data_IF_620821403043
#
_entry.id   IF_620821403043
#
_cell.length_a   1.000
_cell.length_b   1.000
_cell.length_c   1.000
_cell.angle_alpha   90.00
_cell.angle_beta   90.00
_cell.angle_gamma   90.00
#
_symmetry.space_group_name_H-M   'P 1'
#
loop_
_entity.id
_entity.type
_entity.pdbx_description
1 polymer ?
#
# COMPACT_ATOMS: atom_id res chain seq x y z
N UNK A 1 0.88 -10.04 -7.08
CA UNK A 1 1.30 -9.01 -6.26
C UNK A 1 0.29 -9.04 -4.87
N UNK A 2 1.16 -8.14 -3.79
CA UNK A 2 0.16 -8.68 -2.46
C UNK A 2 -0.26 -7.11 -2.38
N UNK A 3 -1.67 -7.26 -2.17
CA UNK A 3 -2.66 -6.34 -1.90
C UNK A 3 -2.98 -6.38 -0.17
N UNK A 4 -3.07 -5.14 -0.19
CA UNK A 4 -3.40 -4.99 1.07
C UNK A 4 -4.69 -3.22 1.49
N UNK A 5 -5.58 -3.02 2.24
CA UNK A 5 -6.59 -2.26 2.55
C UNK A 5 -6.12 -1.54 2.98
N UNK A 6 -6.46 -0.16 3.00
CA UNK A 6 -6.20 1.14 4.00
C UNK A 6 -7.42 1.56 4.58
N UNK A 7 -8.16 1.53 5.62
CA UNK A 7 -9.49 1.74 5.68
C UNK A 7 -9.77 3.30 6.55
N UNK A 8 -9.97 4.14 6.05
CA UNK A 8 -10.24 5.53 6.68
C UNK A 8 -11.54 5.45 7.51
N UNK A 9 -12.30 4.30 7.64
CA UNK A 9 -13.97 4.45 7.97
C UNK A 9 -13.80 4.78 9.55
N UNK A 10 -12.54 4.88 10.65
CA UNK A 10 -12.39 5.00 11.53
C UNK A 10 -10.60 5.44 11.98
N UNK A 11 -10.47 6.08 12.79
CA UNK A 11 -9.29 6.06 13.41
C UNK A 11 -8.77 4.64 13.72
N UNK A 12 -8.78 3.93 14.19
CA UNK A 12 -8.85 2.72 14.78
C UNK A 12 -8.37 1.85 13.40
N UNK A 13 -9.29 1.76 12.41
CA UNK A 13 -9.33 0.85 11.14
C UNK A 13 -7.86 1.51 10.35
N UNK A 14 -7.90 2.43 10.10
CA UNK A 14 -6.70 2.98 9.85
C UNK A 14 -5.39 2.94 10.58
N UNK A 15 -5.55 2.80 11.62
CA UNK A 15 -4.25 2.16 12.47
C UNK A 15 -3.88 1.21 12.05
N UNK A 16 -4.61 0.39 12.52
CA UNK A 16 -5.02 -1.22 12.20
C UNK A 16 -4.23 -1.36 11.39
N UNK A 17 -4.78 -0.67 9.59
CA UNK A 17 -4.37 -0.95 8.17
C UNK A 17 -2.87 -0.65 8.38
N UNK A 18 -2.52 0.14 8.81
CA UNK A 18 -1.06 0.80 8.77
C UNK A 18 -0.19 -0.65 9.55
N UNK A 19 -0.48 -0.77 10.85
CA UNK A 19 0.36 -1.67 11.55
C UNK A 19 0.41 -3.18 10.60
N UNK A 20 -0.55 -3.83 9.95
CA UNK A 20 -0.95 -4.97 9.19
C UNK A 20 0.26 -4.79 7.44
N UNK A 21 0.27 -3.45 7.24
CA UNK A 21 1.06 -3.06 6.21
C UNK A 21 2.68 -3.35 6.74
N UNK A 22 2.62 -2.55 7.50
CA UNK A 22 3.95 -2.52 8.54
C UNK A 22 4.86 -3.60 8.53
N UNK A 23 4.12 -4.56 9.22
CA UNK A 23 4.39 -6.02 9.41
C UNK A 23 4.68 -7.15 8.58
N UNK A 24 3.89 -6.84 7.14
CA UNK A 24 3.90 -7.19 6.37
C UNK A 24 5.10 -7.67 5.53
N UNK A 25 6.02 -6.06 5.38
CA UNK A 25 6.76 -5.66 4.68
C UNK A 25 8.34 -5.45 5.60
N UNK A 26 8.11 -5.43 6.84
CA UNK A 26 9.60 -4.81 7.74
C UNK A 26 9.48 -6.11 8.99
N UNK A 27 11.00 -5.67 9.02
CA UNK A 27 11.23 -6.45 10.19
C UNK A 27 11.70 -5.86 11.37
N UNK A 28 11.42 -6.16 12.95
CA UNK A 28 11.24 -5.22 13.96
C UNK A 28 13.51 -5.36 14.24
N UNK A 29 13.25 -4.06 14.27
CA UNK A 29 15.09 -3.52 15.43
C UNK A 29 14.75 -3.43 16.74
N UNK A 30 15.01 -4.48 17.04
CA UNK A 30 15.58 -5.39 18.70
C UNK A 30 16.18 -4.05 19.83
N UNK A 31 16.42 -3.76 19.05
CA UNK A 31 17.63 -2.28 19.31
C UNK A 31 17.02 -0.93 19.53
N UNK A 32 15.90 -0.93 19.02
CA UNK A 32 14.81 0.53 19.36
C UNK A 32 13.64 -0.25 19.60
N UNK A 33 13.14 -0.38 20.39
CA UNK A 33 11.82 -1.25 20.74
C UNK A 33 11.72 -0.88 22.10
N UNK A 34 10.38 -0.13 22.64
CA UNK A 34 9.99 0.01 23.93
C UNK A 34 8.35 -0.50 23.46
N UNK A 35 7.83 -0.70 25.07
CA UNK A 35 6.53 -0.73 25.51
C UNK A 35 5.97 -2.00 24.37
N UNK A 36 6.42 -2.63 23.72
CA UNK A 36 5.87 -3.71 22.85
C UNK A 36 5.90 -2.88 21.18
N UNK A 37 6.10 -1.86 21.45
CA UNK A 37 5.96 -1.42 19.71
C UNK A 37 7.96 -0.93 19.83
N UNK A 38 8.08 -1.59 18.27
CA UNK A 38 9.28 -1.62 17.65
C UNK A 38 9.33 -0.38 16.60
N UNK A 39 10.69 0.03 16.04
CA UNK A 39 11.31 0.51 14.73
C UNK A 39 11.15 -0.30 14.34
N UNK A 40 10.68 -0.63 12.46
CA UNK A 40 10.53 -1.44 11.75
C UNK A 40 11.41 -1.34 10.29
N UNK A 41 12.77 -2.27 9.85
CA UNK A 41 13.11 -1.74 8.49
C UNK A 41 12.31 -2.91 7.75
N UNK A 42 12.53 -2.03 6.81
CA UNK A 42 12.10 -3.07 5.34
C UNK A 42 12.88 -3.60 4.91
N UNK A 43 12.33 -4.96 4.78
CA UNK A 43 12.79 -5.87 4.36
C UNK A 43 13.29 -6.33 3.12
N UNK A 44 14.49 -5.48 2.56
CA UNK A 44 14.92 -5.20 1.25
C UNK A 44 15.59 -6.18 1.14
N UNK A 45 15.93 -7.69 1.24
CA UNK A 45 16.73 -8.57 1.14
C UNK A 45 16.43 -9.62 -0.01
N UNK A 46 15.17 -9.70 0.15
CA UNK A 46 14.45 -10.56 -1.13
C UNK A 46 13.91 -10.16 -2.29
N UNK A 47 14.56 -8.89 -2.68
CA UNK A 47 14.49 -8.06 -3.96
C UNK A 47 13.13 -7.53 -4.04
N UNK A 48 13.25 -6.27 -4.88
CA UNK A 48 11.95 -5.20 -4.83
C UNK A 48 11.29 -5.92 -5.56
N UNK A 49 9.56 -5.62 -5.31
CA UNK A 49 8.44 -5.74 -5.94
C UNK A 49 7.10 -4.46 -5.40
N UNK A 50 6.18 -4.41 -6.37
CA UNK A 50 4.93 -3.96 -6.11
C UNK A 50 4.12 -4.36 -5.17
N UNK A 51 3.56 -3.71 -4.44
CA UNK A 51 2.28 -3.94 -3.67
C UNK A 51 1.10 -3.18 -4.04
N UNK A 52 -0.07 -2.86 -4.17
CA UNK A 52 -1.61 -2.22 -4.07
C UNK A 52 -1.86 -2.49 -2.45
N UNK A 53 -2.28 -1.19 -2.83
CA UNK A 53 -2.96 -0.85 -1.36
C UNK A 53 -4.48 -0.15 -2.33
N UNK A 54 -5.59 -1.13 -1.18
CA UNK A 54 -6.86 -0.19 -1.85
C UNK A 54 -7.57 0.46 -0.78
N UNK A 55 -7.76 1.67 -1.25
CA UNK A 55 -8.46 2.79 -0.47
C UNK A 55 -9.94 2.48 -0.29
N UNK A 56 -10.58 2.21 1.38
CA UNK A 56 -11.74 2.19 1.38
C UNK A 56 -12.02 3.25 2.73
N UNK A 57 -12.91 3.59 3.25
CA UNK A 57 -13.76 3.68 4.27
C UNK A 57 -13.66 4.90 4.10
N UNK A 58 -13.33 6.05 3.30
CA UNK A 58 -13.53 7.26 2.61
C UNK A 58 -14.91 7.81 3.08
N UNK A 59 -16.25 6.92 2.87
CA UNK A 59 -17.59 6.85 2.86
C UNK A 59 -18.35 6.07 3.76
N UNK A 60 -17.71 6.09 5.16
CA UNK A 60 -17.96 4.44 5.89
C UNK A 60 -19.61 4.38 6.17
N UNK A 61 -20.29 4.95 5.28
CA UNK A 61 -22.03 4.90 5.65
C UNK A 61 -22.37 4.19 4.68
N UNK A 62 -21.83 4.50 2.74
CA UNK A 62 -22.67 4.01 2.03
C UNK A 62 -21.54 3.26 1.35
N UNK A 63 -20.40 3.52 1.52
CA UNK A 63 -19.21 2.68 0.70
C UNK A 63 -19.18 3.03 -0.71
N UNK A 64 -19.37 4.43 -0.95
CA UNK A 64 -18.96 4.54 -2.55
C UNK A 64 -18.16 4.66 -2.58
N UNK A 65 -17.13 5.61 -2.44
CA UNK A 65 -15.74 5.61 -3.11
C UNK A 65 -14.46 4.54 -2.94
N UNK A 66 -14.58 3.28 -3.42
CA UNK A 66 -14.27 2.71 -3.03
C UNK A 66 -12.89 1.83 -4.65
N UNK A 67 -13.39 2.35 -5.58
CA UNK A 67 -12.53 1.94 -6.65
C UNK A 67 -11.00 2.66 -7.11
N UNK A 68 -10.03 3.45 -5.87
CA UNK A 68 -9.21 3.88 -5.56
C UNK A 68 -8.11 2.79 -5.23
N UNK A 69 -6.75 2.88 -6.43
CA UNK A 69 -5.62 1.69 -5.87
C UNK A 69 -4.78 2.32 -6.00
N UNK A 70 -4.09 2.31 -5.15
CA UNK A 70 -2.42 2.79 -5.39
C UNK A 70 -1.49 2.11 -5.42
N UNK A 71 -0.89 2.23 -6.11
CA UNK A 71 0.65 0.63 -6.68
C UNK A 71 2.06 1.40 -5.82
N UNK A 72 2.90 0.54 -5.16
CA UNK A 72 3.64 0.64 -3.74
C UNK A 72 4.99 0.09 -4.30
N UNK A 73 5.98 0.93 -4.91
CA UNK A 73 7.34 0.20 -4.34
C UNK A 73 7.63 -0.22 -3.43
N UNK A 74 8.22 -1.49 -3.19
CA UNK A 74 8.31 -1.69 -1.66
C UNK A 74 9.47 -1.23 -0.66
N UNK A 75 10.58 -1.33 -1.34
CA UNK A 75 12.04 -1.29 -0.67
C UNK A 75 12.15 0.41 -0.41
N UNK A 76 11.35 1.23 -0.95
CA UNK A 76 11.79 3.02 -0.85
C UNK A 76 10.02 3.08 -0.78
N UNK A 77 8.79 2.88 -0.50
CA UNK A 77 7.53 3.26 -0.30
C UNK A 77 6.81 4.30 -1.55
N UNK A 78 7.84 4.11 -2.70
CA UNK A 78 7.27 4.91 -3.80
C UNK A 78 6.03 5.03 -4.64
N UNK A 79 5.04 5.82 -4.14
CA UNK A 79 3.96 5.59 -4.82
C UNK A 79 4.22 5.78 -6.03
N UNK A 80 4.17 4.38 -6.92
CA UNK A 80 4.20 4.92 -8.48
C UNK A 80 2.78 5.24 -9.55
N UNK A 81 2.21 5.14 -9.30
CA UNK A 81 0.82 5.86 -9.36
C UNK A 81 -0.38 5.31 -8.65
N UNK A 82 -1.78 5.03 -9.58
CA UNK A 82 -3.01 4.97 -9.15
C UNK A 82 -3.44 4.04 -10.18
N UNK A 83 -4.00 3.17 -9.69
CA UNK A 83 -5.38 2.22 -10.59
C UNK A 83 -7.41 2.71 -10.63
N UNK A 84 -7.52 3.14 -11.42
CA UNK A 84 -8.95 3.43 -11.50
C UNK A 84 -9.39 2.26 -11.66
N UNK A 85 -9.68 1.30 -10.44
CA UNK A 85 -10.97 -0.39 -10.55
C UNK A 85 -11.74 -0.04 -10.97
N UNK A 86 -12.60 0.76 -11.61
CA UNK A 86 -13.72 0.59 -12.32
C UNK A 86 -13.40 0.43 -14.09
N UNK A 87 -12.45 0.97 -14.48
CA UNK A 87 -11.64 0.24 -15.71
C UNK A 87 -10.62 -0.47 -15.67
N UNK A 88 -9.83 -0.56 -14.79
CA UNK A 88 -8.44 -1.21 -14.43
C UNK A 88 -7.09 -0.55 -15.45
N UNK A 89 -7.18 0.70 -15.32
CA UNK A 89 -6.38 1.26 -15.95
C UNK A 89 -5.95 2.19 -14.81
N UNK A 90 -3.76 1.84 -15.02
CA UNK A 90 -3.09 2.37 -14.21
C UNK A 90 -2.64 3.87 -15.03
N UNK A 91 -2.40 4.64 -14.31
CA UNK A 91 -2.09 5.51 -14.18
C UNK A 91 -0.84 6.16 -13.57
N UNK A 92 0.48 5.71 -14.01
CA UNK A 92 2.01 5.79 -13.20
C UNK A 92 2.40 7.25 -13.46
N UNK A 93 3.01 7.61 -12.54
CA UNK A 93 3.58 8.75 -13.24
C UNK A 93 5.09 8.67 -14.18
N UNK A 94 5.53 10.09 -14.92
CA UNK A 94 6.38 9.60 -15.38
C UNK A 94 7.50 9.06 -15.07
N UNK A 95 8.21 8.96 -14.03
CA UNK A 95 9.62 8.63 -13.63
C UNK A 95 9.24 6.89 -13.70
N UNK A 96 8.11 6.55 -13.01
CA UNK A 96 7.84 5.04 -13.26
C UNK A 96 7.29 4.37 -14.45
N UNK A 97 7.62 5.15 -15.84
CA UNK A 97 6.82 4.54 -17.38
C UNK A 97 7.51 3.35 -17.81
N UNK A 98 8.05 2.17 -17.11
CA UNK A 98 8.26 1.01 -17.05
C UNK A 98 7.68 0.06 -16.56
N UNK A 99 7.07 0.79 -15.09
CA UNK A 99 6.22 0.17 -13.98
C UNK A 99 5.05 -0.30 -14.68
N UNK A 100 4.48 -1.86 -14.91
CA UNK A 100 3.63 -2.29 -14.86
C UNK A 100 2.56 -3.05 -13.43
N UNK A 101 1.25 -3.13 -13.64
CA UNK A 101 1.06 -3.87 -12.54
C UNK A 101 -0.31 -5.15 -13.20
N UNK A 102 0.19 -6.46 -12.45
CA UNK A 102 -0.93 -7.25 -13.17
C UNK A 102 -2.38 -6.90 -13.28
N UNK A 103 -2.97 -7.35 -14.06
CA UNK A 103 -4.14 -7.11 -14.17
C UNK A 103 -4.52 -5.62 -15.01
N UNK A 104 -3.74 -5.26 -15.18
CA UNK A 104 -4.00 -3.57 -15.60
C UNK A 104 -3.46 -2.91 -16.83
N UNK A 105 -4.20 -1.96 -17.49
CA UNK A 105 -3.73 -0.95 -19.13
C UNK A 105 -3.07 0.06 -18.08
N UNK A 106 -1.33 0.15 -18.47
CA UNK A 106 -1.18 1.46 -17.93
C UNK A 106 -1.06 2.53 -18.93
N UNK A 107 -0.93 3.69 -18.62
CA UNK A 107 -0.97 5.04 -19.56
C UNK A 107 0.02 5.65 -18.98
#
# INVERSE_FOLDING_TARGET
>A
AKEFTLDFSTAKTYVDSLNVIRSAIGTPLQTISSGGTSLLMIDSGTGDNLFAVDVRGIDPKEGRFNNLRLIVERNNLYVTGFVNRTNNVFYRFADFSHVTFPGTTAV
#
